data_IF_407236541324
#
_entry.id   IF_407236541324
#
_cell.length_a   1.000
_cell.length_b   1.000
_cell.length_c   1.000
_cell.angle_alpha   90.00
_cell.angle_beta   90.00
_cell.angle_gamma   90.00
#
_symmetry.space_group_name_H-M   'P 1'
#
loop_
_entity.id
_entity.type
_entity.pdbx_description
1 polymer ?
#
# COMPACT_ATOMS: atom_id res chain seq x y z
N UNK A 1 60.49 36.99 -8.65
CA UNK A 1 60.13 36.01 -8.83
C UNK A 1 59.07 35.23 -7.26
N UNK A 2 57.38 34.97 -7.53
CA UNK A 2 56.54 34.36 -7.27
C UNK A 2 56.73 34.38 -5.78
N UNK A 3 55.99 35.11 -5.28
CA UNK A 3 54.05 34.92 -4.52
C UNK A 3 54.38 33.61 -3.74
N UNK A 4 53.76 33.54 -2.78
CA UNK A 4 53.68 32.17 -1.34
C UNK A 4 52.10 32.95 -1.29
N UNK A 5 50.91 31.76 -1.61
CA UNK A 5 49.68 32.05 -0.95
C UNK A 5 49.12 31.41 -0.28
N UNK A 6 48.44 31.68 0.34
CA UNK A 6 47.17 31.19 2.01
C UNK A 6 47.79 29.79 1.92
N UNK A 7 48.11 29.22 3.42
CA UNK A 7 47.39 27.93 3.77
C UNK A 7 46.10 28.16 4.87
N UNK A 8 45.28 27.79 4.72
CA UNK A 8 44.01 27.59 4.99
C UNK A 8 43.89 25.71 4.67
N UNK A 9 44.07 25.34 5.38
CA UNK A 9 43.44 23.65 5.26
C UNK A 9 42.84 23.18 6.64
N UNK A 10 41.81 23.02 6.99
CA UNK A 10 40.86 21.86 6.87
C UNK A 10 40.70 21.65 8.47
N UNK A 11 39.51 22.28 9.26
CA UNK A 11 39.23 21.61 10.42
C UNK A 11 37.74 21.20 9.65
N UNK A 12 38.15 19.74 10.14
CA UNK A 12 37.40 18.33 9.82
C UNK A 12 35.83 18.88 10.48
N UNK A 13 34.71 18.92 9.95
CA UNK A 13 33.83 19.26 10.35
C UNK A 13 32.44 18.16 10.37
N UNK A 14 33.02 16.84 10.20
CA UNK A 14 32.24 15.15 9.96
C UNK A 14 31.87 14.82 10.59
N UNK A 15 32.60 15.05 12.10
CA UNK A 15 32.55 13.71 13.28
C UNK A 15 31.42 14.29 14.24
N UNK A 16 30.53 15.43 14.12
CA UNK A 16 29.81 16.20 15.10
C UNK A 16 28.20 15.84 14.93
N UNK A 17 28.03 15.46 13.23
CA UNK A 17 26.85 14.99 12.76
C UNK A 17 26.42 13.76 13.05
N UNK A 18 27.54 13.00 12.91
CA UNK A 18 27.17 11.17 12.99
C UNK A 18 26.83 10.81 14.20
N UNK A 19 27.47 11.76 15.56
CA UNK A 19 27.06 11.48 16.86
C UNK A 19 25.89 12.17 17.49
N UNK A 20 25.46 12.95 16.54
CA UNK A 20 24.47 13.78 17.65
C UNK A 20 22.81 13.68 16.41
N UNK A 21 23.22 12.79 15.42
CA UNK A 21 21.78 12.06 14.55
C UNK A 21 21.37 10.89 15.82
N UNK A 22 22.49 9.84 16.39
CA UNK A 22 21.86 8.62 16.60
C UNK A 22 21.95 8.57 18.18
N UNK A 23 21.57 9.96 19.04
CA UNK A 23 21.39 10.38 20.21
C UNK A 23 19.52 10.26 20.72
N UNK A 24 18.86 10.65 19.14
CA UNK A 24 17.51 11.32 19.77
C UNK A 24 16.60 9.94 18.92
N UNK A 25 16.51 8.65 18.68
CA UNK A 25 16.28 7.82 17.90
C UNK A 25 15.46 6.88 19.13
N UNK A 26 16.13 6.26 20.10
CA UNK A 26 15.66 5.48 20.89
C UNK A 26 14.28 5.67 21.82
N UNK A 27 14.15 6.20 21.98
CA UNK A 27 12.66 6.60 22.81
C UNK A 27 11.48 6.88 22.15
N UNK A 28 11.35 7.53 21.11
CA UNK A 28 10.19 7.63 19.73
C UNK A 28 9.73 6.59 19.63
N UNK A 29 10.36 5.80 18.89
CA UNK A 29 10.23 4.01 18.42
C UNK A 29 9.46 3.37 19.42
N UNK A 30 10.59 3.18 20.40
CA UNK A 30 9.27 2.48 20.80
C UNK A 30 8.01 2.99 22.03
N UNK A 31 8.19 4.28 22.15
CA UNK A 31 6.77 4.61 22.21
C UNK A 31 5.74 4.23 21.41
N UNK A 32 6.26 4.74 19.57
CA UNK A 32 4.95 4.24 18.69
C UNK A 32 4.91 2.98 18.31
N UNK A 33 5.60 2.31 18.63
CA UNK A 33 5.74 0.29 18.62
C UNK A 33 4.33 0.22 19.65
N UNK A 34 4.60 0.77 20.45
CA UNK A 34 3.65 0.97 21.98
C UNK A 34 2.40 1.29 21.38
N UNK A 35 2.01 2.10 20.93
CA UNK A 35 0.94 2.91 20.15
C UNK A 35 0.14 1.93 19.07
N UNK A 36 1.30 1.98 18.48
CA UNK A 36 0.66 0.65 17.23
C UNK A 36 0.22 -0.61 17.65
N UNK A 37 0.89 -1.02 18.47
CA UNK A 37 0.37 -2.41 19.04
C UNK A 37 -0.92 -2.02 20.11
N UNK A 38 -1.27 -0.83 20.37
CA UNK A 38 -2.74 -0.90 21.30
C UNK A 38 -3.66 -0.61 20.18
N UNK A 39 -3.53 0.63 19.27
CA UNK A 39 -4.32 0.52 18.28
C UNK A 39 -5.15 -0.10 17.39
N UNK A 40 -4.13 -1.08 16.88
CA UNK A 40 -4.89 -2.45 15.69
C UNK A 40 -6.20 -2.97 16.82
N UNK A 41 -6.19 -3.22 17.84
CA UNK A 41 -7.21 -4.11 18.64
C UNK A 41 -8.39 -3.43 18.83
N UNK A 42 -7.53 -2.04 19.05
CA UNK A 42 -8.60 -0.64 19.82
C UNK A 42 -9.54 -0.58 18.75
N UNK A 43 -9.10 -0.32 17.34
CA UNK A 43 -9.89 0.00 16.29
C UNK A 43 -10.68 -1.10 15.47
N UNK A 44 -10.42 -2.41 15.55
CA UNK A 44 -10.60 -3.51 14.84
C UNK A 44 -11.56 -3.76 15.53
N UNK A 45 -12.77 -3.48 14.13
CA UNK A 45 -14.28 -3.56 15.01
C UNK A 45 -14.87 -2.35 15.16
N UNK A 46 -14.57 -1.55 15.34
CA UNK A 46 -15.12 -0.79 16.10
C UNK A 46 -15.84 0.43 14.87
N UNK A 47 -16.99 1.12 15.10
CA UNK A 47 -18.07 1.16 14.68
C UNK A 47 -18.29 2.94 14.61
N UNK A 48 -17.31 3.48 16.06
CA UNK A 48 -17.17 5.17 16.05
C UNK A 48 -16.29 5.63 15.15
N UNK A 49 -16.79 6.83 14.14
CA UNK A 49 -16.26 7.02 13.52
C UNK A 49 -15.32 8.10 13.68
N UNK A 50 -15.54 8.53 14.66
CA UNK A 50 -14.43 9.64 14.88
C UNK A 50 -13.78 9.33 15.89
N UNK A 51 -13.74 8.11 16.25
CA UNK A 51 -12.37 6.89 16.87
C UNK A 51 -11.61 6.37 15.50
N UNK A 52 -12.16 6.09 14.60
CA UNK A 52 -11.59 5.37 13.43
C UNK A 52 -10.80 6.67 12.64
N UNK A 53 -11.60 8.00 12.33
CA UNK A 53 -10.92 8.74 11.64
C UNK A 53 -9.46 9.28 12.69
N UNK A 54 -9.63 9.29 13.85
CA UNK A 54 -8.47 9.83 14.59
C UNK A 54 -7.57 8.36 14.73
N UNK A 55 -7.49 7.53 15.09
CA UNK A 55 -6.88 6.43 14.46
C UNK A 55 -6.12 6.60 13.27
N UNK A 56 -7.04 6.99 12.25
CA UNK A 56 -6.03 7.18 10.71
C UNK A 56 -5.27 8.52 10.71
N UNK A 57 -5.57 9.36 11.63
CA UNK A 57 -4.63 10.24 11.93
C UNK A 57 -3.16 9.66 12.08
N UNK A 58 -3.62 9.00 13.73
CA UNK A 58 -1.82 8.41 14.09
C UNK A 58 -1.57 7.52 13.31
N UNK A 59 -2.25 7.31 12.65
CA UNK A 59 -1.08 5.66 11.98
C UNK A 59 -0.80 6.59 10.48
N UNK A 60 -1.44 7.71 10.16
CA UNK A 60 -0.81 8.48 9.09
C UNK A 60 0.63 9.05 9.45
N UNK A 61 0.34 9.60 10.68
CA UNK A 61 1.37 10.22 10.89
C UNK A 61 2.79 9.69 11.28
N UNK A 62 2.24 8.41 11.99
CA UNK A 62 3.37 7.43 12.80
C UNK A 62 4.53 7.18 11.22
N UNK A 63 3.23 6.16 9.97
CA UNK A 63 3.89 5.94 8.69
C UNK A 63 4.75 6.99 8.10
N UNK A 64 4.62 8.03 8.20
CA UNK A 64 5.34 9.40 7.57
C UNK A 64 6.65 9.56 8.24
N UNK A 65 7.13 8.94 9.37
CA UNK A 65 8.15 8.93 10.10
C UNK A 65 8.84 8.15 9.50
N UNK A 66 10.68 8.09 9.55
CA UNK A 66 11.35 7.19 8.76
C UNK A 66 12.13 6.36 9.73
N UNK A 67 11.36 5.60 10.44
CA UNK A 67 11.32 4.93 11.74
C UNK A 67 10.91 3.35 11.69
N UNK A 68 11.67 1.95 12.49
CA UNK A 68 10.97 1.25 11.86
C UNK A 68 9.71 1.03 12.56
N UNK A 69 8.51 1.55 12.97
CA UNK A 69 7.27 1.36 13.45
C UNK A 69 6.69 2.00 12.02
N UNK A 70 7.18 2.52 10.83
CA UNK A 70 6.34 2.99 9.92
C UNK A 70 5.90 1.97 9.14
N UNK A 71 6.63 0.91 9.17
CA UNK A 71 6.28 -0.69 7.75
C UNK A 71 4.84 -0.43 9.03
N UNK A 72 4.74 -1.07 10.55
CA UNK A 72 3.72 -1.34 10.86
C UNK A 72 2.40 -0.69 11.09
N UNK A 73 2.23 0.63 10.97
CA UNK A 73 1.45 1.44 11.02
C UNK A 73 1.10 1.80 9.63
N UNK A 74 1.67 2.06 8.89
CA UNK A 74 1.66 1.71 7.00
C UNK A 74 0.51 0.40 7.57
N UNK A 75 1.17 -1.05 7.15
CA UNK A 75 0.31 -2.10 6.82
C UNK A 75 -0.77 -2.18 7.92
N UNK A 76 -1.10 -1.87 8.94
CA UNK A 76 -2.36 -1.21 9.86
C UNK A 76 -3.26 -0.36 8.60
N UNK A 77 -2.79 0.55 8.27
CA UNK A 77 -3.52 1.86 7.55
C UNK A 77 -4.03 1.10 6.24
N UNK A 78 -2.91 0.58 5.76
CA UNK A 78 -3.94 -0.47 3.97
C UNK A 78 -4.61 -0.82 4.62
N UNK A 79 -5.05 -1.94 5.81
CA UNK A 79 -6.37 -2.45 6.32
C UNK A 79 -7.83 -1.62 6.23
N UNK A 80 -7.30 -0.85 6.45
CA UNK A 80 -8.74 0.66 6.49
C UNK A 80 -8.78 0.44 4.85
N UNK A 81 -8.05 0.34 3.99
CA UNK A 81 -8.73 0.62 2.57
C UNK A 81 -9.70 -0.37 2.12
N UNK A 82 -10.12 -1.09 3.13
CA UNK A 82 -11.33 -2.74 2.92
C UNK A 82 -11.85 -2.76 3.73
N UNK A 83 -12.37 -1.21 4.83
CA UNK A 83 -13.00 -0.56 5.98
C UNK A 83 -14.61 -1.38 5.22
N UNK A 84 -15.49 -1.18 6.07
CA UNK A 84 -16.53 -1.67 5.42
C UNK A 84 -17.62 -0.49 5.18
N UNK A 85 -17.10 1.13 6.09
CA UNK A 85 -17.64 2.48 5.41
C UNK A 85 -16.99 3.20 4.81
N UNK A 86 -17.37 3.47 3.71
CA UNK A 86 -17.04 4.55 2.35
C UNK A 86 -16.05 5.76 2.48
N UNK A 87 -16.41 6.46 3.81
CA UNK A 87 -15.50 7.38 4.14
C UNK A 87 -14.83 7.02 4.81
N UNK A 88 -14.56 5.84 5.30
CA UNK A 88 -12.84 5.79 6.41
C UNK A 88 -12.24 4.77 4.99
N UNK A 89 -12.29 4.48 4.16
CA UNK A 89 -11.98 4.11 3.05
C UNK A 89 -11.35 4.89 2.01
N UNK A 90 -12.21 6.21 1.52
CA UNK A 90 -11.67 7.15 1.52
C UNK A 90 -10.52 8.04 2.26
N UNK A 91 -10.56 8.04 3.64
CA UNK A 91 -9.96 9.00 4.37
C UNK A 91 -8.58 7.81 4.52
N UNK A 92 -8.59 6.84 4.80
CA UNK A 92 -7.46 6.20 4.73
C UNK A 92 -6.62 6.60 3.34
N UNK A 93 -7.65 6.21 2.35
CA UNK A 93 -6.66 6.44 1.11
C UNK A 93 -5.76 7.35 0.92
N UNK A 94 -6.54 8.66 1.45
CA UNK A 94 -6.12 10.22 1.44
C UNK A 94 -4.78 10.18 2.32
N UNK A 95 -4.85 9.25 3.47
CA UNK A 95 -3.64 9.31 4.40
C UNK A 95 -2.73 8.51 3.62
N UNK A 96 -2.81 7.74 2.99
CA UNK A 96 -1.78 6.48 2.42
C UNK A 96 -0.89 7.20 1.50
N UNK A 97 -2.02 8.12 0.50
CA UNK A 97 -1.42 9.43 -0.16
C UNK A 97 -0.58 10.11 0.12
N UNK A 98 -0.43 10.93 1.07
CA UNK A 98 -0.01 11.29 1.67
C UNK A 98 1.05 10.70 2.37
N UNK A 99 1.40 9.49 2.90
CA UNK A 99 2.18 9.12 3.74
C UNK A 99 3.23 8.76 2.40
N UNK A 100 3.14 8.31 1.15
CA UNK A 100 4.04 7.89 0.02
C UNK A 100 4.70 8.98 -0.26
N UNK A 101 4.26 10.39 -0.22
CA UNK A 101 4.63 11.47 -0.59
C UNK A 101 5.59 12.30 0.24
N UNK A 102 5.89 11.59 1.73
CA UNK A 102 6.54 11.52 2.94
C UNK A 102 7.47 11.13 3.25
N UNK A 103 7.33 9.60 3.05
CA UNK A 103 8.17 8.42 3.34
C UNK A 103 8.46 7.83 1.98
N UNK A 104 9.58 8.05 1.60
CA UNK A 104 9.71 7.27 -0.09
C UNK A 104 10.78 6.07 0.37
N UNK A 105 10.76 5.47 1.78
CA UNK A 105 11.49 4.30 2.04
C UNK A 105 10.63 3.29 2.60
N UNK A 106 8.91 3.62 2.27
CA UNK A 106 8.36 2.62 2.42
C UNK A 106 8.04 1.75 1.18
N UNK A 107 8.01 1.97 -0.09
CA UNK A 107 7.61 0.97 -1.22
C UNK A 107 9.11 1.36 -1.95
N UNK A 108 9.03 0.57 -2.57
CA UNK A 108 10.76 0.67 -3.78
C UNK A 108 10.01 1.83 -5.21
N UNK A 109 10.86 2.90 -5.13
CA UNK A 109 11.15 3.64 -6.37
C UNK A 109 10.28 3.09 -7.36
N UNK A 110 10.68 1.92 -8.05
CA UNK A 110 10.02 1.38 -9.00
C UNK A 110 8.86 0.84 -8.63
N UNK A 111 7.99 1.24 -7.76
CA UNK A 111 6.42 0.74 -7.10
C UNK A 111 5.96 1.76 -6.89
N UNK A 112 6.53 2.97 -6.70
CA UNK A 112 6.06 4.14 -6.08
C UNK A 112 4.92 4.76 -7.30
N UNK A 113 5.03 4.44 -8.65
CA UNK A 113 4.17 5.55 -9.30
C UNK A 113 2.99 4.50 -9.53
N UNK A 114 3.07 2.92 -10.00
CA UNK A 114 2.18 2.15 -9.24
C UNK A 114 1.32 2.05 -8.07
N UNK A 115 1.53 2.21 -7.12
CA UNK A 115 1.27 2.39 -6.17
C UNK A 115 -0.08 3.70 -6.14
N UNK A 116 0.55 4.79 -6.38
CA UNK A 116 -0.03 6.16 -6.38
C UNK A 116 -1.70 5.99 -7.14
N UNK A 117 -0.73 5.36 -9.16
CA UNK A 117 -1.75 5.24 -9.61
C UNK A 117 -3.19 4.15 -9.51
N UNK A 118 -2.82 3.20 -8.62
CA UNK A 118 -4.12 2.05 -8.02
C UNK A 118 -4.37 3.13 -7.09
N UNK A 119 -3.89 3.78 -5.87
CA UNK A 119 -4.86 4.71 -4.99
C UNK A 119 -5.79 5.91 -5.40
N UNK A 120 -4.95 6.72 -7.10
CA UNK A 120 -5.78 7.63 -7.24
C UNK A 120 -6.78 6.89 -8.36
N UNK A 121 -6.76 6.13 -9.04
CA UNK A 121 -8.05 5.51 -10.08
C UNK A 121 -8.53 4.90 -9.27
N UNK A 122 -9.02 4.25 -8.07
CA UNK A 122 -9.65 3.11 -7.37
C UNK A 122 -10.74 3.91 -6.52
N UNK A 123 -12.13 3.78 -6.76
CA UNK A 123 -13.16 4.92 -6.49
C UNK A 123 -13.16 3.97 -5.19
N UNK A 124 -12.71 4.47 -3.75
CA UNK A 124 -12.52 3.89 -2.84
C UNK A 124 -14.02 3.93 -1.77
N UNK A 125 -15.19 4.97 -2.02
CA UNK A 125 -16.01 4.54 -1.95
C UNK A 125 -17.31 4.27 -2.74
N UNK A 126 -17.16 3.70 -3.59
CA UNK A 126 -17.71 2.52 -4.22
C UNK A 126 -17.90 1.29 -3.32
N UNK A 127 -17.73 0.33 -4.81
CA UNK A 127 -17.83 -1.19 -4.03
C UNK A 127 -16.47 -2.05 -2.94
N UNK A 128 -17.12 -2.41 -2.12
CA UNK A 128 -16.53 -3.04 -0.88
C UNK A 128 -15.43 -4.20 -1.32
N UNK A 129 -15.72 -5.02 -2.46
CA UNK A 129 -14.94 -6.21 -3.01
C UNK A 129 -13.86 -5.52 -3.98
N UNK A 130 -14.40 -4.60 -4.74
CA UNK A 130 -13.34 -3.88 -5.17
C UNK A 130 -12.17 -3.29 -4.73
N UNK A 131 -12.69 -2.40 -3.59
CA UNK A 131 -11.30 -1.98 -2.67
C UNK A 131 -10.42 -2.58 -1.94
N UNK A 132 -11.28 -4.00 -1.18
CA UNK A 132 -10.31 -5.19 -1.12
C UNK A 132 -9.37 -5.67 -1.96
N UNK A 133 -10.32 -5.42 -3.70
CA UNK A 133 -8.75 -6.56 -4.20
C UNK A 133 -8.04 -5.42 -4.38
N UNK A 134 -8.30 -4.40 -4.98
CA UNK A 134 -7.25 -3.02 -4.90
C UNK A 134 -6.23 -2.54 -3.80
N UNK A 135 -7.18 -2.82 -2.55
CA UNK A 135 -5.87 -2.72 -1.20
C UNK A 135 -5.01 -4.62 -1.31
N UNK A 136 -5.49 -5.43 -1.91
CA UNK A 136 -4.50 -6.29 -1.70
C UNK A 136 -3.36 -6.24 -2.65
N UNK A 137 -3.59 -5.87 -3.72
CA UNK A 137 -2.90 -5.42 -5.08
C UNK A 137 -2.33 -3.67 -4.57
N UNK A 138 -1.87 -3.29 -3.94
CA UNK A 138 -1.22 -2.11 -3.20
C UNK A 138 -0.75 -2.75 -2.12
N UNK A 139 -0.82 -3.85 -1.19
CA UNK A 139 -0.14 -4.32 0.15
C UNK A 139 1.23 -5.46 -1.00
N UNK A 140 1.00 -5.83 -1.83
CA UNK A 140 1.81 -6.71 -3.12
C UNK A 140 2.39 -5.49 -3.75
N UNK A 141 2.50 -4.55 -3.98
CA UNK A 141 3.17 -3.45 -4.52
C UNK A 141 4.01 -3.43 -3.84
N UNK A 142 3.78 -2.40 -2.19
CA UNK A 142 4.14 -2.48 -1.25
C UNK A 142 5.15 -3.30 -0.27
N UNK A 143 5.30 -4.71 -0.82
CA UNK A 143 5.81 -5.54 -0.32
C UNK A 143 5.60 -5.84 1.12
N UNK A 144 4.13 -5.67 1.53
CA UNK A 144 3.60 -6.51 2.53
C UNK A 144 2.31 -7.41 1.86
N UNK A 145 2.34 -8.03 0.94
CA UNK A 145 2.20 -9.44 0.18
C UNK A 145 2.10 -10.64 1.27
N UNK A 146 1.04 -11.05 1.84
CA UNK A 146 1.06 -11.97 2.87
C UNK A 146 1.24 -13.15 2.04
N UNK A 147 2.29 -14.28 2.40
CA UNK A 147 2.64 -14.92 1.80
C UNK A 147 1.06 -16.01 1.29
N UNK A 148 0.56 -15.65 0.34
CA UNK A 148 -0.23 -16.72 -0.08
C UNK A 148 0.83 -18.32 -0.59
N UNK A 149 0.63 -18.78 0.32
CA UNK A 149 1.51 -20.35 -0.35
C UNK A 149 0.82 -20.54 -1.83
N UNK A 150 1.57 -20.46 -2.87
CA UNK A 150 1.63 -21.44 -4.17
C UNK A 150 1.28 -23.00 -3.75
N UNK A 151 -0.11 -23.42 -3.81
CA UNK A 151 -0.68 -24.84 -3.28
C UNK A 151 -0.90 -25.20 -4.88
N UNK A 152 0.16 -25.06 -5.58
CA UNK A 152 0.54 -26.03 -7.10
C UNK A 152 0.27 -27.62 -6.36
N UNK A 153 -0.63 -28.47 -6.85
CA UNK A 153 -0.75 -29.28 -6.40
C UNK A 153 -2.00 -30.16 -7.30
N UNK A 154 -1.37 -30.90 -8.75
CA UNK A 154 -2.07 -31.18 -9.38
C UNK A 154 -2.96 -32.61 -8.69
N UNK A 155 -3.66 -33.25 -8.24
CA UNK A 155 -4.21 -34.63 -8.47
C UNK A 155 -5.73 -35.05 -9.39
N UNK A 156 -5.45 -35.80 -10.57
CA UNK A 156 -6.78 -36.17 -11.28
C UNK A 156 -6.70 -37.56 -10.63
N UNK A 157 -8.12 -38.14 -10.02
CA UNK A 157 -8.81 -39.11 -10.65
C UNK A 157 -9.93 -39.50 -10.28
N UNK A 158 -10.67 -39.51 -11.71
CA UNK A 158 -11.68 -40.33 -12.13
C UNK A 158 -13.05 -40.51 -11.43
N UNK A 159 -14.45 -40.26 -11.91
CA UNK A 159 -15.01 -41.00 -12.24
C UNK A 159 -15.83 -40.49 -13.36
N UNK A 160 -16.14 -41.48 -14.41
CA UNK A 160 -16.78 -41.18 -15.66
C UNK A 160 -18.44 -41.26 -15.54
N UNK A 161 -19.41 -40.19 -15.75
CA UNK A 161 -20.18 -40.66 -16.88
C UNK A 161 -20.72 -39.49 -17.85
N UNK A 162 -20.82 -40.22 -19.10
CA UNK A 162 -21.24 -39.85 -20.23
C UNK A 162 -22.24 -39.16 -20.31
N UNK A 163 -22.28 -38.25 -20.79
CA UNK A 163 -23.17 -37.58 -22.42
C UNK A 163 -23.00 -36.57 -23.09
N UNK A 164 -22.79 -37.19 -24.43
CA UNK A 164 -22.96 -36.36 -25.61
C UNK A 164 -22.99 -34.90 -25.94
N UNK A 165 -22.88 -33.87 -26.08
CA UNK A 165 -22.80 -33.02 -27.19
C UNK A 165 -21.61 -32.17 -27.20
N UNK A 166 -21.48 -32.42 -28.99
CA UNK A 166 -20.17 -31.32 -29.89
C UNK A 166 -21.23 -29.98 -30.59
N UNK A 167 -20.53 -28.96 -29.66
CA UNK A 167 -20.96 -27.92 -30.36
C UNK A 167 -19.68 -27.19 -29.93
N UNK A 168 -18.58 -26.83 -31.01
CA UNK A 168 -17.12 -25.87 -31.17
C UNK A 168 -18.58 -24.23 -31.31
N UNK A 169 -17.83 -24.14 -29.93
CA UNK A 169 -18.75 -22.46 -30.05
C UNK A 169 -17.71 -21.61 -30.66
N UNK A 170 -17.76 -20.88 -32.14
CA UNK A 170 -17.22 -20.03 -33.15
C UNK A 170 -17.45 -18.72 -32.17
N UNK A 171 -16.17 -18.16 -31.96
CA UNK A 171 -16.28 -16.73 -31.24
C UNK A 171 -16.57 -15.46 -32.37
N UNK A 172 -16.94 -15.70 -33.61
CA UNK A 172 -17.26 -15.12 -34.20
C UNK A 172 -18.66 -14.69 -34.33
N UNK A 173 -19.79 -15.42 -33.62
CA UNK A 173 -21.10 -14.42 -33.72
C UNK A 173 -21.35 -13.30 -33.41
N UNK A 174 -20.43 -12.56 -32.75
CA UNK A 174 -20.83 -11.38 -32.14
C UNK A 174 -20.73 -10.11 -33.21
N UNK A 175 -19.96 -10.32 -34.30
CA UNK A 175 -19.23 -9.15 -35.32
C UNK A 175 -20.54 -9.00 -36.61
N UNK A 176 -21.41 -10.04 -36.33
CA UNK A 176 -22.56 -9.87 -37.23
C UNK A 176 -23.36 -9.35 -37.44
N UNK A 177 -23.55 -8.88 -35.79
CA UNK A 177 -24.88 -7.94 -35.67
C UNK A 177 -24.62 -6.17 -35.53
N UNK A 178 -23.26 -5.96 -36.00
CA UNK A 178 -22.81 -4.65 -36.03
C UNK A 178 -22.67 -3.86 -37.74
N UNK A 179 -23.03 -4.75 -38.81
CA UNK A 179 -23.17 -4.23 -40.14
C UNK A 179 -24.47 -3.99 -40.73
N UNK A 180 -25.34 -4.06 -40.17
CA UNK A 180 -27.04 -4.05 -40.35
C UNK A 180 -27.71 -2.50 -40.59
N UNK A 181 -26.73 -1.65 -39.50
CA UNK A 181 -27.15 -0.46 -38.39
C UNK A 181 -26.86 0.73 -39.62
N UNK A 182 -25.89 1.15 -40.69
CA UNK A 182 -25.74 1.53 -41.30
C UNK A 182 -26.78 1.24 -43.51
N UNK A 183 -28.02 1.08 -43.26
CA UNK A 183 -28.66 1.28 -44.43
C UNK A 183 -29.19 3.02 -44.12
N UNK A 184 -29.12 3.63 -45.10
CA UNK A 184 -29.60 4.96 -45.53
C UNK A 184 -27.92 5.78 -45.41
#
# INVERSE_FOLDING_TARGET
>A
MASRHSSLHDFSYSGIYTFWSCNIGQGHGEFYSGLISLLGPELKGSKDFAKLSAGLSILGYISSQLDESSCKAFSQLLTFLGHRYPKIRKAAADQVYLVLLQNDGLISAENMDKAQEVLAETCWEGDVEEARRKRSELSEIAGFGTATSHRSGNEETRKKNDMRNAASTDENTSYSSLVDFSGY
#
